data_IF_460112103357
#
_entry.id   IF_460112103357
#
_cell.length_a   1.000
_cell.length_b   1.000
_cell.length_c   1.000
_cell.angle_alpha   90.00
_cell.angle_beta   90.00
_cell.angle_gamma   90.00
#
_symmetry.space_group_name_H-M   'P 1'
#
loop_
_entity.id
_entity.type
_entity.pdbx_description
1 polymer ?
#
# COMPACT_ATOMS: atom_id res chain seq x y z
N UNK A 1 -3.35 -0.40 -17.29
CA UNK A 1 -3.85 0.26 -15.56
C UNK A 1 -4.47 -1.10 -15.42
N UNK A 2 -3.24 -2.26 -14.31
CA UNK A 2 -3.71 -3.40 -13.90
C UNK A 2 -4.11 -3.02 -12.05
N UNK A 3 -4.56 -3.94 -11.62
CA UNK A 3 -5.64 -3.67 -10.33
C UNK A 3 -5.32 -5.48 -9.40
N UNK A 4 -4.54 -5.21 -8.38
CA UNK A 4 -4.15 -6.55 -7.74
C UNK A 4 -4.88 -5.78 -5.82
N UNK A 5 -5.86 -6.83 -5.53
CA UNK A 5 -6.12 -7.05 -4.60
C UNK A 5 -5.67 -7.87 -3.54
N UNK A 6 -5.70 -7.67 -2.03
CA UNK A 6 -5.09 -8.53 -1.08
C UNK A 6 -5.12 -9.94 -1.37
N UNK A 7 -5.54 -11.15 -2.25
CA UNK A 7 -5.89 -12.23 -2.78
C UNK A 7 -4.86 -12.13 -4.26
N UNK A 8 -4.23 -11.52 -4.80
CA UNK A 8 -3.45 -11.48 -5.86
C UNK A 8 -1.85 -10.40 -5.46
N UNK A 9 -1.77 -10.63 -4.10
CA UNK A 9 -0.16 -9.84 -3.50
C UNK A 9 0.91 -10.78 -4.19
N UNK A 10 0.92 -11.80 -4.42
CA UNK A 10 1.85 -12.47 -4.97
C UNK A 10 1.75 -12.48 -6.83
N UNK A 11 0.92 -12.51 -7.25
CA UNK A 11 1.08 -11.75 -8.75
C UNK A 11 1.39 -10.46 -8.76
N UNK A 12 1.47 -9.50 -8.34
CA UNK A 12 1.31 -8.10 -7.82
C UNK A 12 3.24 -8.09 -7.66
N UNK A 13 3.71 -9.34 -6.70
CA UNK A 13 5.00 -9.54 -6.42
C UNK A 13 5.42 -10.04 -7.53
N UNK A 14 5.16 -11.18 -8.62
CA UNK A 14 6.08 -11.13 -9.45
C UNK A 14 6.21 -10.72 -10.72
N UNK A 15 5.44 -9.92 -10.97
CA UNK A 15 5.02 -8.70 -12.14
C UNK A 15 5.98 -7.08 -11.66
N UNK A 16 5.48 -7.29 -10.28
CA UNK A 16 5.85 -5.48 -9.82
C UNK A 16 7.50 -5.91 -8.78
N UNK A 17 7.71 -7.13 -8.55
CA UNK A 17 8.39 -7.15 -7.59
C UNK A 17 9.67 -6.07 -6.52
N UNK A 18 10.13 -5.81 -7.33
CA UNK A 18 11.32 -4.87 -6.71
C UNK A 18 10.53 -3.44 -6.20
N UNK A 19 9.70 -2.90 -6.80
CA UNK A 19 8.81 -2.17 -6.77
C UNK A 19 7.84 -2.16 -5.30
N UNK A 20 7.11 -3.26 -4.90
CA UNK A 20 6.59 -3.76 -3.89
C UNK A 20 7.50 -3.95 -2.74
N UNK A 21 8.56 -4.60 -2.72
CA UNK A 21 9.52 -4.92 -1.93
C UNK A 21 10.19 -3.60 -1.65
N UNK A 22 10.26 -2.56 -2.01
CA UNK A 22 10.80 -1.00 -1.84
C UNK A 22 9.67 -0.10 -1.18
N UNK A 23 8.46 -0.34 -1.69
CA UNK A 23 7.32 0.12 -0.70
C UNK A 23 7.60 -0.71 0.77
N UNK A 24 7.62 -1.97 0.70
CA UNK A 24 7.46 -2.95 1.62
C UNK A 24 8.87 -2.32 2.77
N UNK A 25 9.71 -2.03 2.38
CA UNK A 25 11.09 -1.58 2.86
C UNK A 25 10.83 -0.16 3.73
N UNK A 26 10.10 1.19 3.07
CA UNK A 26 10.21 2.43 3.21
C UNK A 26 8.80 2.27 4.06
N UNK A 27 7.95 1.54 4.27
CA UNK A 27 6.74 1.11 4.59
C UNK A 27 7.18 1.14 6.23
N UNK A 28 7.82 -0.20 6.31
CA UNK A 28 8.28 -0.64 8.14
C UNK A 28 9.13 0.21 8.29
N UNK A 29 10.23 0.89 7.73
CA UNK A 29 10.77 1.97 8.35
C UNK A 29 9.88 3.35 8.61
N UNK A 30 9.41 3.55 7.82
CA UNK A 30 8.15 4.44 8.73
C UNK A 30 7.23 4.12 9.78
N UNK A 31 6.89 3.22 9.38
CA UNK A 31 5.92 2.69 10.44
C UNK A 31 6.10 0.96 10.47
N UNK A 32 6.62 0.92 11.61
CA UNK A 32 7.69 -0.36 12.02
C UNK A 32 5.86 -1.24 12.58
N UNK A 33 6.16 -2.76 12.26
CA UNK A 33 5.47 -3.70 12.60
C UNK A 33 5.16 -3.65 13.90
N UNK A 34 4.13 -3.65 14.65
CA UNK A 34 4.03 -3.74 15.67
C UNK A 34 3.79 -5.84 16.38
N UNK A 35 4.12 -5.82 17.45
CA UNK A 35 3.87 -7.27 18.05
C UNK A 35 2.52 -8.02 17.43
N UNK A 36 1.73 -7.33 17.60
CA UNK A 36 0.44 -7.96 17.51
C UNK A 36 -0.36 -7.23 16.27
N UNK A 37 0.00 -6.34 14.98
CA UNK A 37 -0.39 -5.89 13.86
C UNK A 37 0.70 -5.66 12.91
N UNK A 38 0.44 -6.56 12.02
CA UNK A 38 1.48 -6.58 10.45
C UNK A 38 0.71 -5.77 9.67
N UNK A 39 1.28 -4.94 8.72
CA UNK A 39 0.46 -4.16 7.53
C UNK A 39 -0.02 -5.32 6.49
N UNK A 40 -1.22 -5.57 5.92
CA UNK A 40 -1.66 -6.19 4.75
C UNK A 40 -1.92 -5.01 3.60
N UNK A 41 -1.55 -5.97 2.38
CA UNK A 41 -2.42 -5.20 1.37
C UNK A 41 -3.79 -4.99 1.01
N UNK A 42 -3.96 -4.08 0.82
CA UNK A 42 -5.36 -3.79 0.74
C UNK A 42 -6.02 -3.47 -0.76
N UNK A 43 -5.03 -2.87 -1.56
CA UNK A 43 -5.40 -2.89 -2.79
C UNK A 43 -3.51 -2.35 -3.94
N UNK A 44 -3.33 -2.64 -4.77
CA UNK A 44 -2.47 -2.03 -5.44
C UNK A 44 -3.19 -1.71 -7.29
N UNK A 45 -2.41 -0.52 -7.65
CA UNK A 45 -2.48 -0.17 -9.25
C UNK A 45 -1.53 -0.08 -9.67
N UNK A 46 -1.03 -1.12 -10.39
CA UNK A 46 -0.23 -1.15 -11.52
C UNK A 46 -0.29 0.08 -13.01
N UNK A 47 0.81 0.47 -13.09
CA UNK A 47 1.46 0.91 -14.68
C UNK A 47 2.22 1.18 -15.43
N UNK A 48 2.65 0.46 -16.31
CA UNK A 48 3.72 1.09 -17.61
C UNK A 48 3.13 2.15 -18.26
N UNK A 49 4.02 3.25 -18.79
CA UNK A 49 4.36 4.00 -19.29
C UNK A 49 5.61 4.05 -20.45
N UNK A 50 5.39 3.60 -21.36
CA UNK A 50 6.70 2.87 -22.12
C UNK A 50 7.52 2.19 -21.16
N UNK A 51 8.87 2.64 -20.83
CA UNK A 51 10.18 1.88 -20.14
C UNK A 51 9.86 2.28 -18.81
N UNK A 52 8.82 2.71 -18.52
CA UNK A 52 8.66 3.25 -16.84
C UNK A 52 7.70 3.07 -16.66
N UNK A 53 7.12 3.04 -15.05
CA UNK A 53 6.25 1.86 -13.95
C UNK A 53 5.95 2.65 -13.18
N UNK A 54 4.93 2.96 -12.49
CA UNK A 54 3.93 2.89 -11.64
C UNK A 54 3.06 2.34 -10.48
N UNK A 55 3.76 2.05 -9.56
CA UNK A 55 2.69 1.26 -8.51
C UNK A 55 1.79 1.89 -7.13
N UNK A 56 1.05 2.28 -7.17
CA UNK A 56 0.36 2.63 -6.40
C UNK A 56 -0.08 1.55 -5.02
N UNK A 57 -0.14 1.83 -4.05
CA UNK A 57 -0.68 0.51 -3.38
C UNK A 57 -1.19 0.87 -1.34
N UNK A 58 -2.01 0.73 -1.34
CA UNK A 58 -3.07 0.67 0.03
C UNK A 58 -2.39 -0.32 0.76
N UNK A 59 -2.14 -0.04 2.14
CA UNK A 59 -2.30 -1.11 3.21
C UNK A 59 -2.78 -0.80 4.27
N UNK A 60 -3.78 -1.39 4.92
CA UNK A 60 -4.49 -1.42 6.41
C UNK A 60 -3.72 -2.28 7.17
N UNK A 61 -3.54 -1.87 8.60
CA UNK A 61 -3.15 -2.55 9.78
C UNK A 61 -4.37 -2.33 11.04
N UNK A 62 -4.43 -2.62 12.21
CA UNK A 62 -4.99 -2.43 13.33
C UNK A 62 -3.85 -1.56 14.42
N UNK A 63 -4.16 -0.54 14.68
CA UNK A 63 -3.61 0.70 14.97
C UNK A 63 -3.72 0.90 16.58
N UNK A 64 -2.68 -0.28 17.73
CA UNK A 64 -3.43 -0.31 19.28
C UNK A 64 -3.28 1.32 19.92
N UNK A 65 -2.75 1.88 19.55
CA UNK A 65 -2.81 3.37 20.31
C UNK A 65 -3.78 3.77 20.24
N UNK A 66 -4.57 3.85 18.48
CA UNK A 66 -5.73 4.52 18.25
C UNK A 66 -7.04 3.56 18.47
N UNK A 67 -6.58 2.24 18.59
CA UNK A 67 -7.31 1.14 19.08
C UNK A 67 -8.40 1.49 17.69
N UNK A 68 -8.10 1.36 16.48
CA UNK A 68 -8.93 1.74 15.28
C UNK A 68 -8.05 1.12 13.59
N UNK A 69 -8.35 0.92 12.89
CA UNK A 69 -7.89 0.46 11.47
C UNK A 69 -7.81 1.82 11.15
N UNK A 70 -6.27 1.73 10.48
CA UNK A 70 -5.12 3.00 9.46
C UNK A 70 -5.24 2.24 8.43
N UNK A 71 -5.37 3.12 7.35
CA UNK A 71 -5.09 3.12 6.09
C UNK A 71 -3.55 4.34 5.43
N UNK A 72 -2.81 3.31 4.87
CA UNK A 72 -1.83 4.38 4.85
C UNK A 72 -1.56 3.91 2.60
N UNK A 73 -1.76 4.90 1.59
CA UNK A 73 -0.92 4.79 0.57
C UNK A 73 0.24 4.75 0.52
N UNK A 74 1.47 3.97 -0.41
CA UNK A 74 2.46 4.46 -0.62
C UNK A 74 2.49 4.14 -2.42
N UNK A 75 3.56 5.05 -2.73
CA UNK A 75 3.81 4.65 -4.57
C UNK A 75 5.65 4.15 -5.00
N UNK A 76 5.36 3.61 -5.75
CA UNK A 76 6.71 3.16 -6.02
C UNK A 76 6.92 3.74 -7.95
N UNK A 77 7.77 4.15 -8.30
CA UNK A 77 8.09 4.61 -9.51
C UNK A 77 9.40 3.81 -10.16
N UNK A 78 9.60 3.26 -10.90
CA UNK A 78 10.75 2.58 -11.33
C UNK A 78 10.72 2.43 -12.93
N UNK A 79 11.74 2.40 -13.73
CA UNK A 79 12.14 2.19 -14.82
C UNK A 79 13.03 0.57 -15.14
N UNK A 80 12.12 0.17 -16.41
CA UNK A 80 12.76 -1.33 -16.58
C UNK A 80 14.38 -0.94 -17.02
N UNK A 81 14.94 0.18 -17.46
CA UNK A 81 16.14 0.38 -18.23
C UNK A 81 17.23 0.77 -16.90
N UNK A 82 16.57 0.81 -15.32
CA UNK A 82 17.24 1.23 -14.50
C UNK A 82 16.89 0.83 -13.58
N UNK A 83 17.90 0.24 -12.24
CA UNK A 83 17.34 -0.41 -10.94
C UNK A 83 16.91 0.25 -10.20
N UNK A 84 16.96 2.10 -10.21
CA UNK A 84 16.55 2.84 -9.67
C UNK A 84 14.54 3.31 -9.34
N UNK A 85 14.25 2.52 -8.07
CA UNK A 85 13.27 3.04 -7.58
C UNK A 85 12.78 4.31 -6.79
N UNK A 86 11.88 4.94 -6.98
CA UNK A 86 11.44 6.09 -6.19
C UNK A 86 10.38 5.54 -5.45
N UNK A 87 10.52 5.61 -4.28
CA UNK A 87 9.19 4.97 -3.20
C UNK A 87 9.08 6.59 -2.21
N UNK A 88 7.72 6.09 -2.25
CA UNK A 88 7.33 7.08 -0.68
C UNK A 88 6.03 6.80 -0.18
N UNK A 89 5.48 6.57 0.83
CA UNK A 89 4.72 6.17 1.38
C UNK A 89 4.38 7.81 2.63
N UNK A 90 2.54 7.94 2.37
CA UNK A 90 1.54 9.18 3.06
C UNK A 90 2.01 9.04 4.52
N UNK A 91 1.13 9.72 5.30
CA UNK A 91 0.69 9.13 6.67
C UNK A 91 -0.96 8.26 6.29
N UNK A 92 -0.48 7.20 7.72
CA UNK A 92 -1.47 6.63 7.62
C UNK A 92 -2.86 7.90 8.51
N UNK A 93 -3.56 7.31 8.04
CA UNK A 93 -5.26 7.56 8.36
C UNK A 93 -6.34 6.50 8.69
N UNK A 94 -6.98 6.92 9.53
CA UNK A 94 -8.04 5.79 10.34
C UNK A 94 -9.59 5.73 9.27
N UNK A 95 -9.53 4.83 8.93
CA UNK A 95 -10.63 3.92 7.88
C UNK A 95 -11.38 3.14 8.62
N UNK A 96 -12.91 3.27 8.06
CA UNK A 96 -13.64 2.20 8.20
C UNK A 96 -13.92 1.67 6.94
N UNK A 97 -14.58 0.08 7.34
CA UNK A 97 -15.13 -0.71 5.93
C UNK A 97 -16.56 -0.84 6.16
N UNK A 98 -16.75 -0.64 4.72
CA UNK A 98 -17.70 -0.69 4.09
C UNK A 98 -18.07 -1.92 3.43
N UNK A 99 -18.82 -2.73 4.27
CA UNK A 99 -18.97 -4.00 3.70
C UNK A 99 -19.51 -4.53 2.11
N UNK A 100 -20.56 -2.85 2.13
CA UNK A 100 -21.42 -3.64 0.77
C UNK A 100 -20.60 -3.63 -0.55
N UNK A 101 -19.53 -2.13 -0.75
CA UNK A 101 -19.07 -1.80 -1.34
C UNK A 101 -17.23 -2.72 -1.54
N UNK A 102 -17.34 -3.49 0.04
CA UNK A 102 -15.58 -4.09 0.19
C UNK A 102 -14.47 -3.12 -0.27
N UNK A 103 -14.39 -1.66 0.38
CA UNK A 103 -13.64 -0.94 0.22
C UNK A 103 -13.59 -0.17 1.55
N UNK A 104 -12.54 0.43 1.88
CA UNK A 104 -12.15 1.39 2.60
C UNK A 104 -12.59 2.89 2.38
N UNK A 105 -13.09 3.32 3.33
CA UNK A 105 -13.59 5.12 3.40
C UNK A 105 -12.54 5.72 4.45
N UNK A 106 -11.93 6.93 4.70
CA UNK A 106 -11.68 8.05 5.56
C UNK A 106 -13.20 8.30 6.49
N UNK A 107 -12.53 7.88 7.75
CA UNK A 107 -12.99 8.30 8.85
C UNK A 107 -13.19 9.67 8.98
N UNK A 108 -14.13 10.49 8.78
CA UNK A 108 -14.15 11.85 9.16
C UNK A 108 -14.31 12.15 10.38
N UNK A 109 -13.43 12.63 10.78
CA UNK A 109 -13.88 13.00 12.37
C UNK A 109 -14.39 14.53 12.44
N UNK A 110 -15.99 14.37 12.66
CA UNK A 110 -16.87 14.87 12.82
C UNK A 110 -16.25 15.91 13.91
N UNK A 111 -16.10 17.14 13.99
CA UNK A 111 -15.57 17.99 15.42
C UNK A 111 -16.88 18.43 15.83
#
# INVERSE_FOLDING_TARGET
>A
MKVYKNEQEDDLWCEYGSAYESIRAILNETYPPRERSEWSLDMAYARWSGDRYTVSTTFTRFDEELKDVVMVGCNAEGNRKSEHIITVCGKPIRVEYDFWKKEYSPKIDIK
#
